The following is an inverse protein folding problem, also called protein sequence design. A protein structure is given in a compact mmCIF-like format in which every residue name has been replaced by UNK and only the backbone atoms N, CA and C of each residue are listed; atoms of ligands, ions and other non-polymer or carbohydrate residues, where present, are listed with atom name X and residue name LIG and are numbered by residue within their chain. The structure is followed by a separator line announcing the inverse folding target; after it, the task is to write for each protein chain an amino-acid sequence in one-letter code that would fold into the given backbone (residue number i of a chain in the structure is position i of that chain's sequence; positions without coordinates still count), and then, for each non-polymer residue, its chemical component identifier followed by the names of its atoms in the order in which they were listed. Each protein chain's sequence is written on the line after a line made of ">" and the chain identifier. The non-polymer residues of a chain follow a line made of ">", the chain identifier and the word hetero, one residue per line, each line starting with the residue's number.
data_IF_853081617659
#
_entry.id   IF_853081617659
#
_cell.length_a   1.000
_cell.length_b   1.000
_cell.length_c   1.000
_cell.angle_alpha   90.00
_cell.angle_beta   90.00
_cell.angle_gamma   90.00
#
_symmetry.space_group_name_H-M   'P 1'
#
loop_
_entity.id
_entity.type
_entity.pdbx_description
1 polymer ?
#
# COMPACT_ATOMS: atom_id res chain seq x y z
N UNK A 1 8.39 17.22 -7.49
CA UNK A 1 7.27 16.49 -8.44
C UNK A 1 8.71 16.36 -10.23
N UNK A 2 9.85 16.25 -9.62
CA UNK A 2 9.77 15.81 -11.14
C UNK A 2 10.54 14.19 -11.15
N UNK A 3 9.90 13.06 -11.67
CA UNK A 3 9.65 11.53 -11.88
C UNK A 3 10.78 11.86 -12.54
N UNK A 4 12.03 11.75 -13.25
CA UNK A 4 12.22 11.52 -14.59
C UNK A 4 12.72 9.68 -14.43
N UNK A 5 11.75 9.52 -15.74
CA UNK A 5 11.88 7.97 -15.42
C UNK A 5 12.68 8.41 -17.66
N UNK A 6 13.78 7.55 -16.78
CA UNK A 6 15.02 7.58 -17.83
C UNK A 6 14.39 6.39 -18.89
N UNK A 7 13.85 6.96 -19.94
CA UNK A 7 13.81 5.48 -20.95
C UNK A 7 15.25 4.88 -21.59
N UNK A 8 15.22 3.30 -21.57
CA UNK A 8 16.27 2.85 -21.86
C UNK A 8 17.73 2.41 -21.27
N UNK A 9 17.17 1.57 -19.55
CA UNK A 9 18.20 0.82 -19.16
C UNK A 9 18.31 -0.21 -20.06
N UNK A 10 19.39 -0.23 -20.77
CA UNK A 10 19.97 -1.56 -21.55
C UNK A 10 21.26 -2.15 -21.36
N UNK A 11 21.28 -3.15 -19.99
CA UNK A 11 22.50 -3.03 -19.74
C UNK A 11 22.80 -4.66 -19.85
N UNK A 12 23.31 -5.07 -21.00
CA UNK A 12 23.53 -6.35 -21.18
C UNK A 12 25.09 -6.57 -20.70
N UNK A 13 26.09 -7.65 -20.34
CA UNK A 13 26.84 -8.43 -20.28
C UNK A 13 28.55 -8.21 -19.44
N UNK A 14 27.99 -8.67 -18.17
CA UNK A 14 29.23 -9.37 -17.33
C UNK A 14 28.46 -10.11 -15.87
N UNK A 15 28.01 -11.18 -16.08
CA UNK A 15 28.09 -12.20 -14.62
C UNK A 15 27.78 -11.85 -13.58
N UNK A 16 26.36 -11.46 -13.30
CA UNK A 16 25.68 -10.45 -12.14
C UNK A 16 24.20 -10.42 -11.99
N UNK A 17 23.14 -11.53 -11.06
CA UNK A 17 22.10 -10.93 -11.09
C UNK A 17 21.61 -9.65 -12.16
N UNK A 18 20.81 -10.04 -13.55
CA UNK A 18 19.97 -8.99 -13.77
C UNK A 18 18.49 -9.21 -13.23
N UNK A 19 18.02 -8.40 -12.60
CA UNK A 19 16.82 -8.37 -11.87
C UNK A 19 16.12 -6.96 -12.69
N UNK A 20 15.52 -7.08 -13.98
CA UNK A 20 14.69 -5.90 -14.35
C UNK A 20 13.54 -6.23 -15.42
N UNK A 21 12.47 -6.28 -14.54
CA UNK A 21 10.87 -5.50 -15.02
C UNK A 21 9.93 -6.32 -14.36
N UNK A 22 10.12 -7.59 -13.88
CA UNK A 22 9.09 -8.11 -13.56
C UNK A 22 9.37 -8.00 -11.99
N UNK A 23 9.92 -7.60 -11.11
CA UNK A 23 10.18 -7.26 -9.65
C UNK A 23 9.72 -5.34 -9.83
N UNK A 24 9.88 -4.99 -10.79
CA UNK A 24 9.57 -3.32 -10.43
C UNK A 24 8.30 -3.42 -11.12
N UNK A 25 7.56 -4.00 -12.00
CA UNK A 25 6.30 -4.03 -12.14
C UNK A 25 5.54 -4.99 -11.15
N UNK A 26 5.79 -6.40 -10.26
CA UNK A 26 4.92 -6.40 -9.18
C UNK A 26 5.03 -5.49 -8.07
N UNK A 27 6.24 -4.91 -7.84
CA UNK A 27 6.07 -3.32 -7.00
C UNK A 27 4.92 -2.64 -7.27
N UNK A 28 5.01 -2.32 -8.61
CA UNK A 28 3.95 -1.10 -9.56
C UNK A 28 2.92 -1.28 -8.84
N UNK A 29 2.58 -2.74 -9.04
CA UNK A 29 0.84 -3.33 -9.16
C UNK A 29 0.48 -3.36 -7.62
N UNK A 30 1.78 -3.49 -6.85
CA UNK A 30 1.26 -3.54 -5.35
C UNK A 30 0.90 -2.19 -4.60
N UNK A 31 2.08 -1.57 -5.20
CA UNK A 31 1.58 0.15 -4.93
C UNK A 31 0.02 0.61 -5.46
N UNK A 32 0.29 0.26 -6.41
CA UNK A 32 -1.59 0.64 -6.82
C UNK A 32 -2.68 -0.20 -5.90
N UNK A 33 -2.63 -1.42 -5.82
CA UNK A 33 -3.36 -2.11 -5.21
C UNK A 33 -3.77 -1.11 -3.81
N UNK A 34 -2.38 -0.77 -2.80
CA UNK A 34 -2.52 -0.46 -1.74
C UNK A 34 -3.23 0.95 -1.83
N UNK A 35 -2.87 2.18 -2.84
CA UNK A 35 -3.44 3.24 -3.10
C UNK A 35 -4.86 2.81 -3.36
N UNK A 36 -5.55 1.93 -3.90
CA UNK A 36 -6.83 1.92 -4.43
C UNK A 36 -7.85 1.10 -2.76
N UNK A 37 -7.11 0.51 -2.08
CA UNK A 37 -7.74 0.05 -0.98
C UNK A 37 -7.61 0.88 0.39
N UNK A 38 -6.73 1.56 0.12
CA UNK A 38 -5.98 2.43 1.29
C UNK A 38 -7.08 2.93 2.45
N UNK A 39 -8.13 3.79 1.29
CA UNK A 39 -9.26 4.65 1.57
C UNK A 39 -10.43 3.62 2.37
N UNK A 40 -10.17 2.02 2.01
CA UNK A 40 -11.16 0.81 2.85
C UNK A 40 -10.60 -0.10 4.17
N UNK A 41 -8.91 0.53 4.02
CA UNK A 41 -8.91 0.38 5.56
C UNK A 41 -8.50 1.09 6.49
N UNK A 42 -9.95 0.42 7.83
CA UNK A 42 -10.03 1.28 9.17
C UNK A 42 -8.96 1.86 9.59
N UNK A 43 -7.73 0.66 9.48
CA UNK A 43 -6.66 1.38 10.43
C UNK A 43 -5.40 2.71 9.74
N UNK A 44 -5.69 2.50 8.35
CA UNK A 44 -5.10 4.01 7.57
C UNK A 44 -6.42 4.94 7.11
N UNK A 45 -7.31 4.79 7.58
CA UNK A 45 -8.58 6.27 7.50
C UNK A 45 -8.78 6.56 9.21
N UNK A 46 -9.45 5.54 10.10
CA UNK A 46 -9.41 5.48 11.01
C UNK A 46 -11.19 5.10 11.13
N UNK A 47 -11.61 4.63 12.37
CA UNK A 47 -13.08 4.43 12.25
C UNK A 47 -13.85 5.31 13.14
N UNK A 48 -14.99 5.56 12.91
CA UNK A 48 -15.42 6.47 13.82
C UNK A 48 -16.24 5.43 15.33
N UNK A 49 -15.95 6.02 16.29
CA UNK A 49 -16.15 4.92 17.29
C UNK A 49 -17.33 3.76 17.59
N UNK A 50 -18.35 4.60 17.11
CA UNK A 50 -19.57 4.01 17.00
C UNK A 50 -19.67 2.72 15.82
N UNK A 51 -18.82 2.74 15.02
CA UNK A 51 -18.32 1.88 13.84
C UNK A 51 -17.96 0.89 13.73
N UNK A 52 -16.89 0.82 15.29
CA UNK A 52 -15.69 0.06 15.66
C UNK A 52 -15.44 -1.25 16.51
N UNK A 53 -16.05 -2.48 15.43
CA UNK A 53 -16.08 -3.52 16.32
C UNK A 53 -15.70 -4.00 17.40
N UNK A 54 -14.07 -3.14 17.82
CA UNK A 54 -13.47 -3.54 18.62
C UNK A 54 -13.43 -3.20 20.29
N UNK A 55 -14.15 -1.83 19.90
CA UNK A 55 -14.73 -0.93 20.72
C UNK A 55 -15.67 -1.75 22.17
N UNK A 56 -15.60 -1.62 23.28
CA UNK A 56 -16.33 -2.33 24.26
C UNK A 56 -17.62 -1.25 24.48
N UNK A 57 -18.86 -1.90 24.37
CA UNK A 57 -20.09 -1.16 24.55
C UNK A 57 -20.13 -0.51 25.77
N UNK A 58 -19.93 0.87 25.74
CA UNK A 58 -20.36 1.42 27.09
C UNK A 58 -21.99 1.12 27.57
N UNK A 59 -22.11 -0.07 28.70
CA UNK A 59 -23.39 0.17 28.99
C UNK A 59 -23.45 1.38 30.02
N UNK A 60 -24.32 2.09 29.78
CA UNK A 60 -24.47 3.07 30.83
C UNK A 60 -25.43 2.37 31.69
N UNK A 61 -25.32 2.25 32.92
CA UNK A 61 -26.16 1.49 34.24
C UNK A 61 -26.28 2.81 34.80
N UNK A 62 -27.76 2.79 34.42
CA UNK A 62 -28.90 4.12 35.88
C UNK A 62 -28.54 2.62 36.96
N UNK A 63 -28.08 3.44 37.91
CA UNK A 63 -28.11 3.15 39.24
C UNK A 63 -29.14 3.79 39.86
#
# INVERSE_FOLDING_TARGET
>A
INSYCLPGMVLTLAGGLAQPREGFQAAADLKQFCLQNAQHDPLLTGVSSSTNPFRPQKVCYFL
#
